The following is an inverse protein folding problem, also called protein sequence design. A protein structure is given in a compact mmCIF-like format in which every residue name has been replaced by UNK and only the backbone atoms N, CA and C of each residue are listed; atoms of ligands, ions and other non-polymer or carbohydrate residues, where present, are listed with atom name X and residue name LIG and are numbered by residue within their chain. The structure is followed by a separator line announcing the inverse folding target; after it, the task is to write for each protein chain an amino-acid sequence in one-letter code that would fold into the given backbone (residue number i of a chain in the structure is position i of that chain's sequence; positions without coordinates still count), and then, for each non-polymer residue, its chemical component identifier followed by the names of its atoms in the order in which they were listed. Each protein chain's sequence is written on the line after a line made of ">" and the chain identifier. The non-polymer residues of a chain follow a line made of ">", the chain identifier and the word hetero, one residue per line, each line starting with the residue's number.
data_IF_499784523168
#
_entry.id   IF_499784523168
#
_cell.length_a   1.000
_cell.length_b   1.000
_cell.length_c   1.000
_cell.angle_alpha   90.00
_cell.angle_beta   90.00
_cell.angle_gamma   90.00
#
_symmetry.space_group_name_H-M   'P 1'
#
loop_
_entity.id
_entity.type
_entity.pdbx_description
1 polymer ?
#
# COMPACT_ATOMS: atom_id res chain seq x y z
N UNK A 1 -28.32 6.27 -14.01
CA UNK A 1 -29.32 5.42 -13.52
C UNK A 1 -28.51 4.72 -12.78
N UNK A 2 -27.78 4.06 -11.21
CA UNK A 2 -27.79 3.42 -10.27
C UNK A 2 -28.65 2.05 -10.38
N UNK A 3 -28.56 1.30 -11.27
CA UNK A 3 -28.96 -0.44 -11.31
C UNK A 3 -28.85 -0.51 -9.66
N UNK A 4 -29.56 -0.36 -8.82
CA UNK A 4 -28.95 -0.84 -7.24
C UNK A 4 -29.44 -2.12 -7.21
N UNK A 5 -28.61 -3.15 -7.90
CA UNK A 5 -28.71 -4.25 -6.75
C UNK A 5 -28.69 -4.27 -5.67
N UNK A 6 -29.43 -4.93 -4.68
CA UNK A 6 -29.37 -4.51 -3.91
C UNK A 6 -28.81 -5.95 -3.17
N UNK A 7 -27.64 -5.92 -2.90
CA UNK A 7 -26.51 -7.17 -2.33
C UNK A 7 -27.13 -7.35 -0.86
N UNK A 8 -27.66 -8.93 -0.96
CA UNK A 8 -27.75 -9.29 0.30
C UNK A 8 -27.31 -8.86 1.17
N UNK A 9 -26.98 -8.84 2.46
CA UNK A 9 -26.55 -8.09 3.06
C UNK A 9 -25.12 -9.39 3.29
N UNK A 10 -24.00 -9.62 3.19
CA UNK A 10 -22.90 -10.91 2.85
C UNK A 10 -22.84 -10.97 4.06
N UNK A 11 -22.46 -12.30 4.21
CA UNK A 11 -22.35 -13.04 5.63
C UNK A 11 -21.07 -12.71 6.00
N UNK A 12 -20.98 -12.58 7.61
CA UNK A 12 -19.83 -12.33 7.76
C UNK A 12 -18.64 -13.16 7.53
N UNK A 13 -17.66 -12.80 7.25
CA UNK A 13 -16.86 -13.63 7.03
C UNK A 13 -16.48 -15.19 8.16
N UNK A 14 -16.17 -16.29 7.50
CA UNK A 14 -15.66 -17.14 8.89
C UNK A 14 -14.47 -17.09 9.29
N UNK A 15 -13.85 -15.86 9.37
CA UNK A 15 -12.62 -15.42 10.04
C UNK A 15 -12.83 -14.03 10.95
N UNK A 16 -12.19 -13.76 11.81
CA UNK A 16 -11.34 -12.29 12.18
C UNK A 16 -10.11 -11.67 11.99
N UNK A 17 -9.78 -10.50 11.98
CA UNK A 17 -8.42 -10.14 12.56
C UNK A 17 -8.36 -10.19 13.79
N UNK A 18 -7.23 -10.32 15.06
CA UNK A 18 -6.96 -10.22 16.04
C UNK A 18 -5.24 -9.72 16.29
N UNK A 19 -5.75 -8.74 17.14
CA UNK A 19 -4.20 -8.38 17.46
C UNK A 19 -3.35 -9.27 18.21
N UNK A 20 -2.46 -9.49 18.06
CA UNK A 20 -1.70 -10.82 18.06
C UNK A 20 -0.13 -10.20 19.11
N UNK A 21 0.49 -9.32 17.83
CA UNK A 21 2.00 -8.70 18.69
C UNK A 21 2.36 -7.78 18.53
N UNK A 22 3.26 -7.05 18.80
CA UNK A 22 3.78 -5.97 18.48
C UNK A 22 4.83 -5.54 18.71
N UNK A 23 6.46 -4.92 18.29
CA UNK A 23 7.61 -4.70 18.37
C UNK A 23 7.65 -3.37 18.40
N UNK A 24 8.61 -2.92 19.05
CA UNK A 24 8.95 -1.63 18.89
C UNK A 24 10.33 -1.21 18.16
N UNK A 25 10.17 -0.34 17.13
CA UNK A 25 11.67 -0.25 16.53
C UNK A 25 12.24 1.10 16.94
N UNK A 26 13.53 1.16 17.34
CA UNK A 26 13.86 2.32 17.55
C UNK A 26 14.18 3.43 17.00
N UNK A 27 14.09 4.18 17.66
CA UNK A 27 14.15 5.94 17.17
C UNK A 27 15.78 6.30 16.32
N UNK A 28 15.37 6.36 15.00
CA UNK A 28 16.67 6.53 14.20
C UNK A 28 17.48 5.58 13.35
N UNK A 29 16.34 4.05 13.46
CA UNK A 29 15.59 3.29 12.67
C UNK A 29 14.95 3.14 10.98
N UNK A 30 14.10 3.54 11.54
CA UNK A 30 12.88 3.84 10.39
C UNK A 30 11.54 4.71 11.26
N UNK A 31 11.98 6.62 11.19
CA UNK A 31 11.16 7.16 12.08
C UNK A 31 10.19 7.89 10.93
N UNK A 32 10.37 7.69 9.84
CA UNK A 32 9.12 8.72 8.73
C UNK A 32 8.43 7.48 7.60
N UNK A 33 7.95 5.70 8.29
CA UNK A 33 8.05 4.87 7.92
C UNK A 33 6.33 5.39 7.11
N UNK A 34 6.51 5.20 5.36
CA UNK A 34 5.08 5.78 4.72
C UNK A 34 4.76 4.47 3.90
N UNK A 35 5.26 3.52 3.68
CA UNK A 35 4.78 2.08 3.32
C UNK A 35 5.54 1.14 3.47
N UNK A 36 4.93 -0.12 3.53
CA UNK A 36 5.19 -1.24 3.63
C UNK A 36 5.33 -2.96 2.92
N UNK A 37 5.95 -3.66 2.57
CA UNK A 37 5.87 -5.28 2.07
C UNK A 37 6.25 -6.25 2.80
N UNK A 38 5.55 -7.08 2.96
CA UNK A 38 5.59 -8.61 3.95
C UNK A 38 6.86 -9.09 1.98
N UNK A 39 8.25 -9.54 2.19
CA UNK A 39 8.91 -9.55 1.39
C UNK A 39 8.47 -11.36 0.88
N UNK A 40 8.55 -11.57 -0.38
CA UNK A 40 8.83 -13.02 -0.90
C UNK A 40 9.89 -12.99 -1.38
N UNK A 41 10.72 -12.93 -1.69
CA UNK A 41 12.00 -13.26 -1.77
C UNK A 41 12.83 -13.36 -0.38
N UNK A 42 12.68 -12.59 0.52
CA UNK A 42 13.50 -12.86 1.98
C UNK A 42 11.94 -13.24 2.84
N UNK A 43 11.37 -14.26 3.34
CA UNK A 43 10.68 -14.75 4.06
C UNK A 43 10.77 -14.00 5.39
N UNK A 44 10.08 -13.83 6.24
CA UNK A 44 9.87 -13.75 7.43
C UNK A 44 10.77 -11.54 8.03
N UNK A 45 10.31 -10.95 6.59
CA UNK A 45 11.52 -10.32 6.61
C UNK A 45 10.17 -8.95 5.99
N UNK A 46 10.39 -7.61 6.23
CA UNK A 46 9.12 -6.48 5.63
C UNK A 46 10.41 -5.28 5.12
N UNK A 47 9.87 -5.33 3.91
CA UNK A 47 10.35 -4.01 3.40
C UNK A 47 9.33 -2.92 3.58
N UNK A 48 10.47 -1.82 4.01
CA UNK A 48 9.50 -0.64 4.35
C UNK A 48 10.53 0.57 3.73
N UNK A 49 9.54 1.25 3.30
CA UNK A 49 9.87 2.97 2.98
C UNK A 49 9.79 3.99 3.38
N UNK A 50 10.81 4.86 3.48
CA UNK A 50 10.36 6.39 4.24
C UNK A 50 10.51 7.69 3.21
N UNK A 51 9.38 8.44 3.92
CA UNK A 51 8.70 9.32 2.83
C UNK A 51 9.85 10.26 2.20
N UNK A 52 9.45 11.19 1.80
CA UNK A 52 10.34 12.28 1.53
C UNK A 52 11.19 13.42 2.44
N UNK A 53 12.39 13.90 1.56
CA UNK A 53 13.34 13.74 2.53
C UNK A 53 14.27 13.36 2.96
N UNK A 54 13.55 11.87 2.94
CA UNK A 54 14.74 10.47 3.77
C UNK A 54 15.80 10.26 2.53
N UNK A 55 16.86 9.38 2.51
CA UNK A 55 17.85 8.81 2.06
C UNK A 55 16.61 7.74 0.73
N UNK A 56 16.65 7.57 -0.17
CA UNK A 56 16.40 6.87 -1.35
C UNK A 56 16.47 5.24 -1.10
N UNK A 57 16.03 4.70 -0.08
CA UNK A 57 16.61 3.68 0.17
C UNK A 57 15.53 2.57 0.76
N UNK A 58 15.30 1.27 0.80
CA UNK A 58 14.30 0.27 1.48
C UNK A 58 15.27 0.05 2.72
N UNK A 59 14.70 -0.16 3.47
CA UNK A 59 14.55 -0.63 5.09
C UNK A 59 14.34 -1.78 4.91
N UNK A 60 15.16 -2.99 5.12
CA UNK A 60 14.46 -4.45 5.59
C UNK A 60 14.57 -5.00 6.92
N UNK A 61 13.57 -5.14 7.68
CA UNK A 61 13.52 -5.27 9.32
C UNK A 61 13.20 -6.57 8.81
N UNK A 62 13.15 -7.78 10.03
CA UNK A 62 12.46 -8.59 10.78
C UNK A 62 10.72 -8.24 11.39
N UNK A 63 10.08 -9.69 11.58
CA UNK A 63 8.80 -9.43 12.14
C UNK A 63 9.14 -8.75 13.31
N UNK A 64 10.07 -9.38 14.31
CA UNK A 64 10.31 -8.60 15.57
C UNK A 64 10.54 -7.44 15.45
N UNK A 65 10.58 -6.43 14.09
CA UNK A 65 10.98 -5.03 14.24
C UNK A 65 12.39 -4.53 14.10
N UNK A 66 13.45 -5.73 14.10
CA UNK A 66 14.89 -5.40 13.96
C UNK A 66 15.36 -5.20 12.53
N UNK A 67 15.77 -3.89 12.16
CA UNK A 67 16.57 -3.92 10.91
C UNK A 67 18.07 -5.03 10.56
N UNK A 68 17.69 -5.58 9.42
CA UNK A 68 18.48 -6.51 9.02
C UNK A 68 19.58 -5.82 7.92
N UNK A 69 19.57 -4.73 7.14
CA UNK A 69 20.00 -3.97 6.30
C UNK A 69 19.41 -3.20 5.52
N UNK A 70 19.79 -2.31 4.49
CA UNK A 70 18.92 -1.21 3.84
C UNK A 70 19.90 -1.40 2.00
N UNK A 71 18.67 -1.51 1.08
CA UNK A 71 18.89 -1.36 -0.16
C UNK A 71 18.88 0.08 -1.05
N UNK A 72 20.17 0.67 -1.15
CA UNK A 72 19.78 2.11 -1.88
C UNK A 72 19.49 1.78 -3.31
N UNK A 73 18.82 2.72 -3.71
CA UNK A 73 17.77 2.74 -4.64
C UNK A 73 18.73 3.69 -6.06
N UNK A 74 18.72 3.02 -7.64
CA UNK A 74 19.44 4.37 -8.67
C UNK A 74 18.38 5.34 -8.66
N UNK A 75 17.28 5.34 -8.11
CA UNK A 75 16.24 7.22 -8.61
C UNK A 75 16.17 7.15 -7.33
N UNK A 76 15.68 8.79 -7.40
CA UNK A 76 15.97 9.87 -6.37
C UNK A 76 13.90 9.62 -5.57
N UNK A 77 14.34 10.11 -4.16
CA UNK A 77 13.35 9.77 -3.29
C UNK A 77 12.46 11.35 -3.18
N UNK A 78 11.45 11.82 -3.73
CA UNK A 78 11.23 13.18 -4.22
C UNK A 78 10.21 13.30 -2.81
N UNK A 79 9.33 12.17 -2.93
CA UNK A 79 8.01 12.40 -1.98
C UNK A 79 7.65 11.02 -1.85
N UNK A 80 8.43 9.96 -1.62
CA UNK A 80 7.57 8.46 -1.24
C UNK A 80 6.66 8.17 -0.59
N UNK A 81 5.48 7.77 -0.78
CA UNK A 81 4.60 7.43 0.26
C UNK A 81 4.11 6.73 0.17
N UNK A 82 3.75 5.07 -0.63
CA UNK A 82 3.43 4.11 -0.61
C UNK A 82 4.30 3.49 -1.44
N UNK A 83 4.48 2.15 -1.11
CA UNK A 83 4.89 1.23 -1.71
C UNK A 83 3.53 -0.46 -1.97
N UNK A 84 4.19 -1.23 -3.13
CA UNK A 84 3.49 -2.84 -2.80
C UNK A 84 3.88 -3.56 -3.50
N UNK A 85 4.43 -5.05 -3.10
CA UNK A 85 4.69 -6.13 -3.54
C UNK A 85 4.28 -7.23 -4.43
N UNK A 86 3.96 -7.33 -5.89
CA UNK A 86 3.10 -8.11 -6.63
C UNK A 86 3.85 -9.17 -7.00
N UNK A 87 3.69 -10.59 -7.29
CA UNK A 87 3.82 -11.94 -7.64
C UNK A 87 3.74 -11.85 -9.48
N UNK A 88 4.67 -11.60 -10.27
CA UNK A 88 4.20 -11.76 -11.20
C UNK A 88 4.00 -12.97 -11.88
N UNK A 89 2.63 -13.74 -12.07
CA UNK A 89 3.40 -15.13 -12.20
C UNK A 89 3.14 -15.38 -13.79
N UNK A 90 3.45 -14.79 -14.89
CA UNK A 90 3.60 -14.85 -16.49
C UNK A 90 5.23 -14.83 -16.17
N UNK A 91 6.23 -14.17 -15.29
CA UNK A 91 7.93 -14.52 -15.28
C UNK A 91 8.17 -15.18 -14.11
N UNK A 92 7.16 -15.26 -13.09
CA UNK A 92 7.51 -16.05 -12.04
C UNK A 92 8.40 -14.74 -11.10
N UNK A 93 8.20 -13.57 -10.89
CA UNK A 93 8.97 -12.79 -10.63
C UNK A 93 8.04 -12.10 -9.75
N UNK A 94 9.30 -11.69 -8.38
CA UNK A 94 8.53 -10.78 -7.25
C UNK A 94 9.38 -9.38 -7.90
N UNK A 95 7.99 -8.31 -8.01
CA UNK A 95 8.13 -6.91 -7.97
C UNK A 95 7.64 -5.59 -6.95
N UNK A 96 8.89 -4.86 -6.61
CA UNK A 96 8.50 -4.02 -5.76
C UNK A 96 7.58 -2.74 -6.78
N UNK A 97 6.62 -1.98 -6.15
CA UNK A 97 6.01 -1.14 -6.66
C UNK A 97 6.34 -0.10 -5.57
N UNK A 98 7.05 1.25 -6.18
CA UNK A 98 6.89 2.32 -5.03
C UNK A 98 6.93 3.48 -5.98
N UNK A 99 5.56 3.83 -4.82
CA UNK A 99 4.82 5.11 -4.72
C UNK A 99 5.94 6.84 -5.11
N UNK A 100 6.30 7.66 -6.06
CA UNK A 100 6.79 8.81 -5.50
C UNK A 100 5.86 9.85 -6.31
N UNK A 101 4.58 9.89 -5.28
CA UNK A 101 3.79 10.70 -5.81
C UNK A 101 3.25 11.70 -4.29
N UNK A 102 3.45 11.92 -3.57
CA UNK A 102 3.65 13.08 -2.45
C UNK A 102 3.58 14.40 -3.20
N UNK A 103 2.24 15.35 -2.40
CA UNK A 103 2.36 16.68 -3.28
C UNK A 103 1.64 17.53 -2.29
N UNK A 104 1.49 17.78 -1.04
CA UNK A 104 1.15 18.23 -0.14
C UNK A 104 0.26 19.57 -0.73
N UNK A 105 1.39 20.21 -1.59
CA UNK A 105 1.41 21.69 -2.46
C UNK A 105 0.83 21.43 -3.42
N UNK A 106 0.12 20.13 -3.69
CA UNK A 106 -0.37 20.06 -5.25
C UNK A 106 0.31 21.10 -6.53
N UNK A 107 1.47 20.92 -6.41
CA UNK A 107 2.36 21.41 -7.57
C UNK A 107 2.99 20.87 -8.56
N UNK A 108 3.38 19.25 -8.17
CA UNK A 108 3.53 18.62 -9.34
C UNK A 108 2.79 18.67 -10.63
N UNK A 109 3.39 18.73 -12.22
CA UNK A 109 2.35 17.95 -12.80
C UNK A 109 2.15 16.73 -13.75
N UNK A 110 3.53 15.95 -12.93
CA UNK A 110 3.71 14.37 -13.25
C UNK A 110 3.98 13.92 -11.62
N UNK A 111 4.07 12.42 -11.69
CA UNK A 111 4.07 11.69 -10.50
C UNK A 111 4.43 10.19 -10.81
N UNK A 112 5.07 9.56 -10.52
CA UNK A 112 6.26 8.03 -10.65
C UNK A 112 5.49 6.97 -9.94
N UNK A 113 5.47 5.89 -10.66
CA UNK A 113 6.07 4.82 -9.50
C UNK A 113 7.03 4.00 -10.64
N UNK A 114 8.21 3.41 -9.62
CA UNK A 114 8.84 2.88 -10.17
C UNK A 114 8.26 1.50 -9.55
N UNK A 115 9.47 0.39 -10.67
CA UNK A 115 8.90 -0.88 -10.33
C UNK A 115 10.06 -1.42 -10.77
N UNK A 116 10.77 -2.06 -10.06
CA UNK A 116 12.01 -3.25 -9.71
C UNK A 116 11.81 -4.63 -9.17
N UNK A 117 12.48 -5.27 -10.03
CA UNK A 117 12.60 -6.84 -9.05
C UNK A 117 13.11 -6.91 -7.44
N UNK A 118 11.80 -7.71 -6.82
CA UNK A 118 12.51 -7.79 -5.67
C UNK A 118 13.95 -7.89 -4.85
N UNK A 119 14.80 -7.44 -4.20
CA UNK A 119 15.98 -7.50 -4.10
C UNK A 119 16.02 -8.95 -3.01
N UNK A 120 16.98 -9.89 -3.57
CA UNK A 120 17.15 -11.26 -2.73
C UNK A 120 17.86 -11.27 -1.61
N UNK A 121 18.81 -10.41 -1.34
CA UNK A 121 19.81 -9.64 -0.38
C UNK A 121 19.83 -8.19 -0.11
N UNK A 122 20.11 -7.83 1.25
CA UNK A 122 20.69 -6.86 1.47
C UNK A 122 22.01 -6.48 0.44
N UNK A 123 22.50 -6.96 0.00
CA UNK A 123 23.68 -6.76 -0.54
C UNK A 123 23.29 -6.85 -1.74
N UNK A 124 22.55 -6.88 -2.44
CA UNK A 124 21.78 -6.86 -3.72
C UNK A 124 21.95 -5.09 -4.28
N UNK A 125 22.40 -4.68 -5.54
CA UNK A 125 22.21 -3.62 -5.91
C UNK A 125 20.18 -4.02 -6.93
N UNK A 126 20.13 -2.91 -6.79
CA UNK A 126 18.87 -2.46 -7.73
C UNK A 126 19.47 -1.81 -9.06
N UNK A 127 19.90 -2.19 -10.22
CA UNK A 127 20.08 -1.53 -11.08
C UNK A 127 19.26 -1.59 -12.64
N UNK A 128 18.20 -1.82 -12.47
CA UNK A 128 17.26 -2.38 -13.70
C UNK A 128 15.82 -1.79 -12.96
N UNK A 129 14.87 -1.08 -13.50
CA UNK A 129 13.83 -0.41 -12.91
C UNK A 129 12.99 0.03 -14.57
N UNK A 130 12.06 -0.40 -14.05
CA UNK A 130 11.12 0.55 -15.08
C UNK A 130 10.19 1.93 -14.14
N UNK A 131 9.95 2.88 -14.74
CA UNK A 131 9.46 4.09 -14.38
C UNK A 131 8.15 4.44 -15.07
N UNK A 132 7.54 4.09 -14.35
CA UNK A 132 5.55 4.74 -14.82
C UNK A 132 5.43 6.26 -14.53
N UNK A 133 5.67 6.93 -15.46
CA UNK A 133 5.20 8.28 -15.36
C UNK A 133 3.26 8.72 -15.51
N UNK A 134 3.26 9.13 -14.59
CA UNK A 134 1.62 9.71 -14.81
C UNK A 134 0.83 10.53 -14.50
N UNK A 135 -0.32 11.41 -14.65
CA UNK A 135 -0.73 12.61 -14.60
C UNK A 135 -2.04 12.71 -13.98
N UNK A 136 -3.00 13.73 -13.33
CA UNK A 136 -4.19 13.79 -13.19
C UNK A 136 -4.90 14.45 -14.27
N UNK A 137 -5.77 13.99 -14.31
CA UNK A 137 -5.90 14.74 -15.80
C UNK A 137 -6.71 16.22 -15.54
N UNK A 138 -7.40 16.67 -14.17
CA UNK A 138 -8.01 17.23 -13.87
C UNK A 138 -7.02 18.38 -12.65
N UNK A 139 -5.76 17.84 -13.02
CA UNK A 139 -4.50 18.49 -11.60
C UNK A 139 -4.12 17.75 -10.73
N UNK A 140 -2.68 18.39 -10.48
CA UNK A 140 -2.11 17.84 -9.22
C UNK A 140 -3.29 17.37 -8.08
N UNK A 141 -3.16 16.17 -7.05
CA UNK A 141 -3.44 15.54 -6.41
C UNK A 141 -1.96 15.22 -5.60
N UNK A 142 -2.07 15.14 -3.76
CA UNK A 142 -1.17 14.49 -3.72
C UNK A 142 -1.95 13.22 -3.08
N UNK A 143 -1.18 12.03 -3.13
CA UNK A 143 -1.20 10.75 -3.69
C UNK A 143 -0.92 9.87 -2.56
N UNK A 144 -0.88 8.77 -1.60
CA UNK A 144 -0.77 8.35 -0.79
C UNK A 144 -0.97 6.84 -0.27
N UNK A 145 -1.99 6.40 -1.21
CA UNK A 145 -1.92 4.66 -1.45
C UNK A 145 -1.71 4.33 -3.03
N UNK A 146 -0.53 3.02 -3.02
CA UNK A 146 -1.18 2.46 -3.85
C UNK A 146 -1.36 1.08 -3.79
N UNK A 147 -2.35 0.18 -4.62
CA UNK A 147 -2.56 -1.18 -4.98
C UNK A 147 -2.23 -1.73 -6.23
N UNK A 148 -2.02 -2.96 -6.20
CA UNK A 148 -1.62 -3.37 -7.49
C UNK A 148 -2.95 -4.65 -7.50
N UNK A 149 -3.65 -4.57 -8.25
CA UNK A 149 -4.48 -5.71 -8.36
C UNK A 149 -4.01 -7.35 -8.99
N UNK A 150 -4.33 -8.31 -7.84
CA UNK A 150 -3.40 -9.13 -8.26
C UNK A 150 -3.82 -10.05 -9.66
N UNK A 151 -5.26 -9.50 -10.24
CA UNK A 151 -5.54 -10.66 -11.92
C UNK A 151 -5.33 -9.08 -13.18
N UNK A 152 -5.64 -7.98 -12.98
CA UNK A 152 -5.55 -7.55 -13.81
C UNK A 152 -3.99 -6.95 -14.27
N UNK A 153 -3.64 -6.44 -13.20
CA UNK A 153 -2.37 -5.48 -12.91
C UNK A 153 -2.40 -4.04 -12.99
N UNK A 154 -3.76 -3.86 -13.07
CA UNK A 154 -4.08 -2.83 -12.80
C UNK A 154 -3.47 -1.86 -11.66
N UNK A 155 -2.79 -0.24 -11.43
CA UNK A 155 -2.40 0.33 -10.42
C UNK A 155 -3.39 0.66 -9.79
N UNK A 156 -4.15 0.54 -8.70
CA UNK A 156 -4.85 1.60 -8.15
C UNK A 156 -4.16 2.59 -7.38
N UNK A 157 -4.31 4.10 -7.23
CA UNK A 157 -4.00 5.04 -6.65
C UNK A 157 -4.85 5.87 -5.91
N UNK A 158 -5.03 6.20 -4.68
CA UNK A 158 -5.75 7.32 -4.09
C UNK A 158 -5.04 8.25 -3.26
N UNK A 159 -5.90 9.51 -3.13
CA UNK A 159 -5.58 10.94 -3.11
C UNK A 159 -5.81 10.85 -1.30
N UNK A 160 -4.65 11.26 -1.02
CA UNK A 160 -4.97 11.86 0.70
C UNK A 160 -5.14 13.26 0.75
N UNK A 161 -6.77 13.35 1.37
CA UNK A 161 -7.71 14.59 1.03
C UNK A 161 -8.40 14.79 2.53
N UNK A 162 -8.68 15.66 2.94
CA UNK A 162 -9.59 16.03 3.87
C UNK A 162 -10.84 16.06 3.54
N UNK A 163 -11.34 15.58 2.69
CA UNK A 163 -12.48 15.92 1.85
C UNK A 163 -12.34 14.23 1.98
N UNK A 164 -13.89 13.80 0.50
CA UNK A 164 -13.60 12.68 0.10
C UNK A 164 -11.76 12.07 -0.44
N UNK A 165 -11.30 10.90 0.03
CA UNK A 165 -10.46 10.32 -1.04
C UNK A 165 -11.11 10.04 -2.42
N UNK A 166 -9.98 10.18 -3.49
CA UNK A 166 -10.14 9.73 -4.62
C UNK A 166 -9.75 8.64 -5.16
N UNK A 167 -10.42 7.63 -5.56
CA UNK A 167 -9.64 6.75 -6.93
C UNK A 167 -9.67 6.87 -8.02
N UNK A 168 -8.18 6.56 -8.37
CA UNK A 168 -7.83 6.45 -10.27
C UNK A 168 -7.27 4.66 -9.75
N UNK A 169 -7.48 4.96 -11.32
CA UNK A 169 -6.85 3.80 -12.41
C UNK A 169 -5.69 4.10 -13.15
N UNK A 170 -4.23 3.28 -13.02
CA UNK A 170 -3.70 2.93 -13.89
C UNK A 170 -3.32 2.17 -14.37
N UNK A 171 -4.60 1.73 -16.10
CA UNK A 171 -5.15 0.51 -16.64
C UNK A 171 -3.41 -0.25 -17.10
N UNK A 172 -3.77 -1.51 -16.83
CA UNK A 172 -2.46 -2.45 -17.72
C UNK A 172 -2.78 -2.74 -19.11
N UNK A 173 -1.84 -2.99 -19.89
CA UNK A 173 -0.39 -2.52 -19.56
C UNK A 173 0.09 -1.18 -19.31
N UNK A 174 0.78 -1.06 -18.21
CA UNK A 174 1.74 0.51 -17.75
C UNK A 174 2.51 0.73 -19.00
N UNK A 175 2.40 2.36 -19.30
CA UNK A 175 3.73 2.82 -20.32
C UNK A 175 4.69 3.38 -19.51
N UNK A 176 5.96 2.98 -20.49
CA UNK A 176 7.43 3.49 -19.61
C UNK A 176 8.18 3.98 -20.58
N UNK A 177 7.47 4.24 -21.44
CA UNK A 177 8.10 5.32 -22.55
C UNK A 177 7.50 6.96 -22.76
N UNK A 178 6.61 7.42 -21.43
CA UNK A 178 5.49 8.12 -22.14
C UNK A 178 4.35 8.05 -20.97
N UNK A 179 4.12 9.59 -20.87
CA UNK A 179 3.11 9.69 -19.51
C UNK A 179 1.46 9.11 -19.58
N UNK A 180 0.91 8.29 -18.88
CA UNK A 180 -0.51 8.08 -18.91
C UNK A 180 -1.59 8.98 -18.36
N UNK A 181 -2.41 9.22 -17.89
CA UNK A 181 -3.49 9.58 -17.32
C UNK A 181 -3.94 8.57 -16.39
N UNK A 182 -3.89 8.95 -15.35
CA UNK A 182 -4.79 8.37 -13.84
C UNK A 182 -6.37 8.68 -13.91
N UNK A 183 -6.96 7.65 -15.03
CA UNK A 183 -8.06 7.28 -14.81
C UNK A 183 -9.08 7.58 -13.51
N UNK A 184 -9.64 8.75 -13.60
CA UNK A 184 -10.78 8.31 -12.19
C UNK A 184 -12.44 7.70 -12.72
N UNK A 185 -12.24 6.91 -11.07
CA UNK A 185 -13.20 5.48 -10.86
C UNK A 185 -14.33 6.11 -9.96
N UNK A 186 -13.88 6.41 -8.70
CA UNK A 186 -14.75 7.42 -7.62
C UNK A 186 -14.35 7.88 -6.73
N UNK A 187 -14.86 8.65 -5.97
CA UNK A 187 -15.03 9.04 -4.53
C UNK A 187 -15.41 7.78 -3.82
N UNK A 188 -13.87 7.94 -3.00
CA UNK A 188 -14.48 6.67 -1.52
C UNK A 188 -15.09 7.37 -0.89
N UNK A 189 -15.67 6.74 0.18
CA UNK A 189 -16.78 6.78 1.45
C UNK A 189 -15.77 7.38 2.62
N UNK A 190 -14.81 7.67 2.80
CA UNK A 190 -13.69 7.44 3.21
C UNK A 190 -12.78 8.96 3.12
N UNK A 191 -12.00 9.49 3.79
CA UNK A 191 -10.95 10.43 3.76
C UNK A 191 -9.64 9.85 4.40
N UNK A 192 -8.51 10.88 3.75
CA UNK A 192 -7.17 10.83 4.79
C UNK A 192 -6.89 9.31 4.26
N UNK A 193 -6.80 8.34 3.52
CA UNK A 193 -6.64 7.48 3.02
C UNK A 193 -4.75 7.73 2.92
N UNK A 194 -4.13 6.69 3.62
CA UNK A 194 -2.60 6.51 3.58
C UNK A 194 -1.59 5.53 3.36
N UNK A 195 -2.52 4.61 3.46
CA UNK A 195 -1.86 3.04 2.43
C UNK A 195 -3.17 2.18 2.41
N UNK A 196 -2.51 0.70 1.41
CA UNK A 196 -3.62 0.08 1.02
C UNK A 196 -2.68 -1.33 0.45
N UNK A 197 -3.86 -2.23 0.58
CA UNK A 197 -3.19 -3.29 0.07
C UNK A 197 -4.27 -4.81 -0.74
N UNK A 198 -4.17 -5.27 -1.35
CA UNK A 198 -4.81 -6.45 -2.00
C UNK A 198 -4.09 -7.61 -1.13
N UNK A 199 -5.15 -8.94 -0.58
CA UNK A 199 -4.88 -9.84 -0.81
C UNK A 199 -3.83 -10.47 -2.19
N UNK A 200 -3.02 -11.70 -1.55
CA UNK A 200 -2.25 -12.19 -2.78
C UNK A 200 -3.41 -12.93 -3.60
N UNK A 201 -4.28 -13.21 -3.32
CA UNK A 201 -5.50 -13.63 -3.99
C UNK A 201 -6.80 -13.05 -4.42
N UNK A 202 -6.26 -11.27 -4.42
CA UNK A 202 -7.21 -10.37 -4.72
C UNK A 202 -8.68 -10.55 -3.83
N UNK A 203 -8.91 -11.82 -2.91
CA UNK A 203 -10.26 -11.91 -2.45
C UNK A 203 -10.82 -10.73 -1.27
N UNK A 204 -9.21 -9.80 -0.98
CA UNK A 204 -9.25 -8.98 0.30
C UNK A 204 -9.01 -7.47 -0.29
N UNK A 205 -9.66 -6.65 0.37
CA UNK A 205 -8.85 -5.23 0.26
C UNK A 205 -8.77 -4.35 1.76
N UNK A 206 -7.62 -4.34 1.85
CA UNK A 206 -7.35 -3.39 2.86
C UNK A 206 -6.78 -1.78 2.98
N UNK A 207 -7.65 -1.22 3.75
CA UNK A 207 -7.02 0.81 3.26
C UNK A 207 -7.02 1.34 4.81
N UNK A 208 -6.35 1.99 4.95
CA UNK A 208 -6.53 2.63 5.86
C UNK A 208 -6.17 3.98 5.59
N UNK A 209 -6.81 5.02 7.12
CA UNK A 209 -6.33 6.37 7.22
C UNK A 209 -5.67 6.14 8.79
N UNK A 210 -5.45 7.55 9.44
CA UNK A 210 -4.52 7.80 10.70
C UNK A 210 -5.61 7.50 11.82
N UNK A 211 -6.61 6.70 11.26
CA UNK A 211 -7.46 6.52 12.76
C UNK A 211 -8.28 4.90 12.70
N UNK A 212 -8.32 4.37 11.19
CA UNK A 212 -9.46 3.41 11.42
C UNK A 212 -8.78 2.12 9.72
N UNK A 213 -8.72 1.32 10.29
CA UNK A 213 -8.13 0.19 9.36
C UNK A 213 -9.78 -0.07 8.47
N UNK A 214 -9.69 -0.17 7.33
CA UNK A 214 -11.07 -0.94 6.70
C UNK A 214 -11.16 -2.25 5.34
N UNK A 215 -11.75 -3.68 5.95
CA UNK A 215 -11.48 -4.64 5.48
C UNK A 215 -12.72 -4.60 4.56
N UNK A 216 -12.24 -5.08 3.24
CA UNK A 216 -13.77 -5.63 2.17
C UNK A 216 -13.06 -6.89 1.77
N UNK A 217 -14.55 -7.34 1.52
CA UNK A 217 -14.25 -9.26 1.09
C UNK A 217 -14.86 -8.95 -0.59
N UNK A 218 -14.17 -9.72 -1.24
CA UNK A 218 -14.64 -9.76 -2.68
C UNK A 218 -15.32 -11.30 -3.32
N UNK A 219 -16.11 -11.49 -3.63
CA UNK A 219 -17.13 -13.35 -3.59
C UNK A 219 -16.18 -13.55 -4.67
N UNK A 220 -16.53 -12.35 -6.20
CA UNK A 220 -15.75 -12.16 -7.06
C UNK A 220 -14.72 -11.19 -7.55
N UNK A 221 -13.77 -11.87 -8.01
CA UNK A 221 -12.36 -11.23 -8.16
C UNK A 221 -12.23 -10.38 -9.28
N UNK A 222 -14.18 -10.45 -10.32
CA UNK A 222 -14.00 -9.40 -10.72
C UNK A 222 -15.24 -8.37 -11.08
N UNK A 223 -15.70 -8.17 -9.59
CA UNK A 223 -16.45 -7.38 -9.24
C UNK A 223 -15.50 -5.87 -9.06
N UNK A 224 -16.19 -4.75 -10.45
CA UNK A 224 -15.43 -3.48 -9.82
C UNK A 224 -15.00 -2.91 -8.83
N UNK A 225 -13.81 -2.78 -8.35
CA UNK A 225 -13.40 -1.99 -6.98
C UNK A 225 -14.49 -1.16 -6.21
N UNK A 226 -14.87 -0.53 -6.97
CA UNK A 226 -15.62 0.37 -6.70
C UNK A 226 -16.81 0.16 -5.67
N UNK A 227 -17.02 -1.22 -6.57
CA UNK A 227 -18.80 -1.52 -6.36
C UNK A 227 -18.48 -2.55 -5.44
N UNK A 228 -17.43 -3.11 -4.56
CA UNK A 228 -17.14 -3.43 -3.79
C UNK A 228 -17.02 -2.73 -2.50
N UNK A 229 -15.87 -1.69 -2.49
CA UNK A 229 -16.23 -0.27 -1.99
C UNK A 229 -17.43 -0.26 -1.16
N UNK A 230 -18.23 0.54 -2.00
CA UNK A 230 -19.31 0.77 -1.81
C UNK A 230 -20.51 -0.22 -1.00
N UNK A 231 -20.25 -1.77 -1.11
CA UNK A 231 -21.02 -2.78 -1.32
C UNK A 231 -21.86 -2.90 0.86
N UNK A 232 -21.27 -1.80 1.26
CA UNK A 232 -21.83 -1.44 2.50
C UNK A 232 -21.06 -2.81 3.60
N UNK A 233 -20.39 -3.52 3.58
CA UNK A 233 -19.77 -4.54 3.98
C UNK A 233 -18.45 -4.48 4.58
N UNK A 234 -18.31 -3.23 4.96
CA UNK A 234 -16.75 -2.45 5.93
C UNK A 234 -16.54 -3.09 7.12
N UNK A 235 -15.80 -4.02 6.93
CA UNK A 235 -15.21 -4.57 8.34
C UNK A 235 -14.58 -3.60 8.81
N UNK A 236 -14.25 -3.03 10.01
CA UNK A 236 -13.59 -1.95 11.07
C UNK A 236 -12.74 -2.79 11.56
N UNK A 237 -11.51 -2.57 11.16
CA UNK A 237 -10.79 -4.10 11.96
C UNK A 237 -10.22 -3.61 13.09
N UNK A 238 -9.86 -4.33 13.68
CA UNK A 238 -8.73 -4.01 15.48
C UNK A 238 -8.09 -2.87 14.99
N UNK A 239 -8.04 -1.68 15.40
CA UNK A 239 -7.64 -0.44 15.66
C UNK A 239 -6.50 -0.43 16.81
N UNK A 240 -5.37 -0.54 16.99
CA UNK A 240 -4.62 0.32 17.94
C UNK A 240 -4.20 1.12 17.38
N UNK A 241 -4.02 2.74 18.88
CA UNK A 241 -3.96 3.73 18.34
C UNK A 241 -2.16 3.75 17.68
N UNK A 242 -1.70 4.11 16.40
CA UNK A 242 -0.52 4.32 15.86
C UNK A 242 -0.92 6.19 15.69
N UNK A 243 0.25 6.53 16.71
CA UNK A 243 0.53 7.88 16.10
C UNK A 243 1.27 8.19 14.54
N UNK A 244 0.67 8.73 13.34
CA UNK A 244 0.46 8.98 12.04
C UNK A 244 0.84 7.29 11.43
N UNK A 245 -0.39 6.69 11.74
CA UNK A 245 -0.21 5.27 11.20
C UNK A 245 -0.33 5.43 9.45
N UNK A 246 0.76 5.05 8.60
CA UNK A 246 1.05 5.14 7.61
C UNK A 246 0.36 4.06 6.45
N UNK A 247 1.45 2.99 6.89
CA UNK A 247 1.63 1.52 6.11
C UNK A 247 0.97 0.33 6.59
N UNK A 248 0.21 -0.06 5.59
CA UNK A 248 -0.29 -1.70 5.63
C UNK A 248 -0.04 -2.18 4.95
N UNK A 249 0.14 -3.47 5.23
CA UNK A 249 0.32 -4.89 4.21
C UNK A 249 -0.15 -6.26 4.43
N UNK A 250 -0.78 -7.09 4.16
CA UNK A 250 -1.18 -8.48 4.31
C UNK A 250 -0.10 -8.88 4.40
N UNK A 251 0.19 -10.71 5.17
CA UNK A 251 1.11 -11.32 5.40
C UNK A 251 1.03 -11.95 3.88
N UNK A 252 1.85 -12.69 3.44
CA UNK A 252 2.04 -13.22 2.06
C UNK A 252 1.22 -14.52 2.23
N UNK A 253 1.05 -15.06 3.23
CA UNK A 253 0.62 -16.37 3.19
C UNK A 253 -0.92 -15.76 3.37
N UNK A 254 -2.03 -15.07 3.48
CA UNK A 254 -2.97 -14.34 3.93
C UNK A 254 -3.00 -14.48 5.65
N UNK A 255 -2.15 -15.09 6.72
CA UNK A 255 -2.30 -15.37 7.88
C UNK A 255 -2.61 -14.27 8.57
N UNK A 256 -2.66 -13.07 8.32
CA UNK A 256 -2.61 -12.05 8.96
C UNK A 256 -2.46 -10.34 7.91
N UNK A 257 -2.12 -9.75 8.90
CA UNK A 257 -1.75 -8.11 8.42
C UNK A 257 -0.91 -7.31 9.13
N UNK A 258 0.60 -6.76 8.64
CA UNK A 258 1.33 -6.27 9.55
C UNK A 258 1.09 -3.87 9.20
N UNK A 259 1.54 -3.33 10.13
CA UNK A 259 0.39 -2.21 10.37
C UNK A 259 2.30 -1.42 11.10
N UNK A 260 1.87 -0.40 10.32
CA UNK A 260 3.61 0.49 10.81
C UNK A 260 3.44 2.00 10.55
N UNK A 261 3.31 3.21 11.56
CA UNK A 261 2.99 3.96 11.60
C UNK A 261 4.50 4.64 11.95
N UNK A 262 5.02 6.34 11.58
CA UNK A 262 5.93 7.62 11.92
C UNK A 262 6.20 7.20 13.11
N UNK A 263 7.38 7.58 13.77
CA UNK A 263 7.66 7.79 14.83
C UNK A 263 7.27 8.96 15.75
N UNK A 264 6.43 9.26 16.50
CA UNK A 264 5.79 10.44 17.15
C UNK A 264 6.52 11.10 18.37
N UNK A 265 7.40 12.12 17.81
CA UNK A 265 7.86 12.67 18.86
C UNK A 265 9.02 12.26 19.62
N UNK A 266 9.08 11.65 20.81
CA UNK A 266 9.98 10.62 21.48
C UNK A 266 9.02 9.40 21.93
N UNK A 267 7.86 8.87 20.98
CA UNK A 267 7.45 7.53 21.07
C UNK A 267 8.25 7.09 19.81
N UNK A 268 9.00 5.79 20.13
CA UNK A 268 9.60 5.18 18.75
C UNK A 268 8.36 4.21 18.19
N UNK A 269 8.66 4.42 16.50
CA UNK A 269 7.50 3.58 15.87
C UNK A 269 6.93 2.63 16.24
N UNK A 270 6.21 1.79 15.83
CA UNK A 270 5.90 0.70 16.91
C UNK A 270 5.05 -0.43 15.37
N UNK A 271 5.99 -1.87 15.17
CA UNK A 271 5.03 -2.70 13.80
C UNK A 271 3.77 -3.42 14.85
N UNK A 272 3.04 -3.38 14.61
CA UNK A 272 2.07 -4.25 15.15
C UNK A 272 1.76 -5.38 13.74
N UNK A 273 1.24 -6.28 14.41
CA UNK A 273 0.59 -7.95 14.02
C UNK A 273 -0.69 -8.01 14.08
N UNK A 274 -1.26 -8.44 13.25
CA UNK A 274 -2.92 -9.30 13.73
C UNK A 274 -3.32 -9.88 12.94
N UNK A 275 -3.32 -11.28 13.61
CA UNK A 275 -3.26 -12.59 13.11
C UNK A 275 -4.62 -12.98 12.84
N UNK A 276 -4.93 -13.39 11.57
CA UNK A 276 -6.52 -14.33 11.07
C UNK A 276 -6.57 -14.96 11.94
N UNK A 277 -7.85 -15.32 12.70
CA UNK A 277 -8.47 -16.85 13.77
C UNK A 277 -9.25 -16.79 12.77
N UNK A 278 -10.05 -18.21 13.38
CA UNK A 278 -11.31 -18.92 12.50
C UNK A 278 -11.91 -18.24 13.37
#
# INVERSE_FOLDING_TARGET
>A
MVTGLTRSQPEPPPFIFEYEQSHSIPAGTIDEASGMADSRSMPGHLWVQEDGNNPNRLSLINYQGQLKGRVNLPFPNRDWEDMDLFFNKKDSTNYIYLADTGDNLQQYPEYYIYRFKEPTSVNEEVTKYDRIVFYYPEGSRDTEAILIEPHTQDIYVITKSPGLSKLYKLAYPQKYDSPMPAMYVCDLPMYMITSGDFSADGKQIILRNYTTMYLWNRDDVNEPIQDVIYSSYKLMLPYVFEPQGEAVCFEKNGKGYFTLGEKFKLLPSQLFYFARKK
#
